data_IF_395292798271
#
_entry.id   IF_395292798271
#
_cell.length_a   1.000
_cell.length_b   1.000
_cell.length_c   1.000
_cell.angle_alpha   90.00
_cell.angle_beta   90.00
_cell.angle_gamma   90.00
#
_symmetry.space_group_name_H-M   'P 1'
#
loop_
_entity.id
_entity.type
_entity.pdbx_description
1 polymer ?
#
# COMPACT_ATOMS: atom_id res chain seq x y z
N UNK A 1 1.55 7.90 -8.92
CA UNK A 1 0.48 6.76 -9.45
C UNK A 1 -0.46 7.18 -9.88
N UNK A 2 -1.29 7.20 -8.78
CA UNK A 2 -2.74 7.75 -9.50
C UNK A 2 -2.55 8.76 -10.28
N UNK A 3 -2.31 9.27 -10.43
CA UNK A 3 -1.96 10.88 -11.67
C UNK A 3 -1.50 10.27 -13.36
N UNK A 4 -0.71 9.10 -13.22
CA UNK A 4 -0.73 8.24 -14.64
C UNK A 4 -1.34 7.62 -14.81
N UNK A 5 -2.47 6.94 -13.65
CA UNK A 5 -3.85 6.56 -14.12
C UNK A 5 -4.71 6.70 -14.12
N UNK A 6 -4.98 7.93 -13.98
CA UNK A 6 -6.31 9.05 -14.52
C UNK A 6 -5.88 9.81 -15.36
N UNK A 7 -4.64 9.94 -16.08
CA UNK A 7 -4.35 10.27 -17.99
C UNK A 7 -3.86 9.23 -18.65
N UNK A 8 -3.92 8.09 -17.80
CA UNK A 8 -3.72 7.18 -19.02
C UNK A 8 -5.32 6.84 -19.36
N UNK A 9 -6.39 6.44 -18.61
CA UNK A 9 -7.62 5.81 -18.76
C UNK A 9 -8.73 6.85 -19.16
N UNK A 10 -8.25 8.10 -20.21
CA UNK A 10 -9.27 8.46 -20.38
C UNK A 10 -10.25 9.05 -20.03
N UNK A 11 -10.00 9.38 -18.77
CA UNK A 11 -11.29 9.41 -17.85
C UNK A 11 -12.31 10.91 -17.90
N UNK A 12 -13.49 10.55 -17.69
CA UNK A 12 -14.47 11.46 -17.79
C UNK A 12 -14.52 12.43 -16.79
N UNK A 13 -15.09 13.93 -17.05
CA UNK A 13 -14.81 14.74 -15.90
C UNK A 13 -15.22 14.26 -14.70
N UNK A 14 -16.49 13.55 -14.61
CA UNK A 14 -17.26 12.97 -13.76
C UNK A 14 -16.12 11.81 -12.57
N UNK A 15 -15.41 10.41 -13.90
CA UNK A 15 -14.64 10.08 -13.40
C UNK A 15 -13.13 10.52 -12.53
N UNK A 16 -13.12 11.60 -13.06
CA UNK A 16 -11.40 12.63 -12.71
C UNK A 16 -11.98 12.63 -11.59
N UNK A 17 -13.10 13.69 -10.86
CA UNK A 17 -13.39 14.08 -9.83
C UNK A 17 -13.52 12.66 -8.44
N UNK A 18 -14.14 11.48 -9.27
CA UNK A 18 -14.37 10.44 -7.98
C UNK A 18 -12.71 9.96 -7.99
N UNK A 19 -11.61 10.15 -8.64
CA UNK A 19 -10.52 9.72 -8.87
C UNK A 19 -9.94 10.23 -7.95
N UNK A 20 -10.05 11.95 -7.69
CA UNK A 20 -9.07 12.96 -6.90
C UNK A 20 -10.02 12.57 -5.44
N UNK A 21 -11.21 12.72 -5.63
CA UNK A 21 -11.92 12.30 -3.84
C UNK A 21 -11.08 11.01 -3.74
N UNK A 22 -10.96 9.67 -4.09
CA UNK A 22 -10.51 8.03 -3.80
C UNK A 22 -9.20 8.71 -3.40
N UNK A 23 -8.13 9.37 -4.09
CA UNK A 23 -6.80 9.90 -3.54
C UNK A 23 -6.45 10.79 -2.41
N UNK A 24 -7.73 11.93 -2.04
CA UNK A 24 -7.54 12.31 -1.19
C UNK A 24 -7.72 11.71 0.39
N UNK A 25 -8.55 10.84 0.30
CA UNK A 25 -9.09 9.50 0.64
C UNK A 25 -8.10 8.49 1.10
N UNK A 26 -7.39 8.14 0.36
CA UNK A 26 -6.23 7.38 0.60
C UNK A 26 -5.25 8.40 1.35
N UNK A 27 -4.62 9.46 0.85
CA UNK A 27 -3.86 9.86 1.43
C UNK A 27 -4.05 10.44 3.10
N UNK A 28 -5.08 10.86 3.39
CA UNK A 28 -5.44 11.08 4.20
C UNK A 28 -5.47 9.91 5.43
N UNK A 29 -5.89 8.68 4.88
CA UNK A 29 -5.76 7.79 5.40
C UNK A 29 -4.17 7.20 5.61
N UNK A 30 -3.76 7.36 4.73
CA UNK A 30 -1.90 6.78 4.89
C UNK A 30 -1.72 7.79 5.76
N UNK A 31 -1.26 9.39 6.32
CA UNK A 31 -0.89 10.27 7.14
C UNK A 31 -1.55 9.45 8.41
N UNK A 32 -2.88 9.51 8.51
CA UNK A 32 -3.81 8.97 9.85
C UNK A 32 -2.58 7.58 10.46
N UNK A 33 -2.67 6.59 9.80
CA UNK A 33 -1.57 5.60 9.88
C UNK A 33 -0.23 5.69 10.29
N UNK A 34 0.96 6.49 9.83
CA UNK A 34 2.13 7.08 9.87
C UNK A 34 2.36 7.72 10.89
N UNK A 35 1.40 8.64 11.50
CA UNK A 35 1.55 9.23 12.37
C UNK A 35 1.65 8.49 13.71
N UNK A 36 1.42 7.09 13.26
CA UNK A 36 1.49 5.64 14.66
C UNK A 36 2.13 5.29 14.38
N UNK A 37 2.97 4.83 12.82
CA UNK A 37 3.79 4.04 12.57
C UNK A 37 5.41 4.50 12.99
N UNK A 38 5.73 5.98 13.28
CA UNK A 38 7.15 5.97 13.11
C UNK A 38 7.48 6.04 14.78
N UNK A 39 6.55 6.14 15.44
CA UNK A 39 6.96 6.00 16.86
C UNK A 39 6.58 4.22 17.27
N UNK A 40 5.84 3.67 17.05
CA UNK A 40 5.69 2.03 16.82
C UNK A 40 7.28 1.49 15.92
N UNK A 41 7.37 1.89 15.14
CA UNK A 41 8.38 1.35 14.23
C UNK A 41 10.06 1.40 15.52
N UNK A 42 10.37 2.82 16.57
CA UNK A 42 11.11 2.98 17.13
C UNK A 42 10.81 2.15 18.42
N UNK A 43 9.74 1.91 18.58
CA UNK A 43 9.30 0.80 19.89
C UNK A 43 9.63 -0.57 19.49
N UNK A 44 8.98 -0.72 18.53
CA UNK A 44 9.78 -2.05 17.99
C UNK A 44 11.40 -2.33 18.04
N UNK A 45 12.17 -1.51 17.51
CA UNK A 45 13.53 -1.52 17.42
C UNK A 45 14.28 -1.57 18.65
N UNK A 46 13.62 -0.88 20.21
CA UNK A 46 13.76 -0.68 21.25
C UNK A 46 13.63 -2.16 22.01
N UNK A 47 12.40 -2.70 21.97
CA UNK A 47 12.19 -4.02 22.28
C UNK A 47 13.22 -4.64 21.77
N UNK A 48 13.39 -5.02 20.76
CA UNK A 48 14.12 -5.95 19.73
C UNK A 48 15.82 -5.54 20.85
N UNK A 49 16.05 -4.69 20.85
CA UNK A 49 17.78 -4.34 21.52
C UNK A 49 17.40 -4.83 23.06
N UNK A 50 16.57 -4.29 23.52
CA UNK A 50 16.08 -5.03 25.45
C UNK A 50 15.94 -6.42 24.93
N UNK A 51 15.44 -7.08 24.18
CA UNK A 51 14.95 -8.47 24.40
C UNK A 51 16.11 -9.79 24.23
N UNK A 52 17.23 -8.65 23.26
CA UNK A 52 18.40 -9.38 22.79
C UNK A 52 19.41 -9.42 24.00
N UNK A 53 19.48 -8.29 24.71
CA UNK A 53 20.14 -7.81 25.68
C UNK A 53 20.46 -8.98 26.96
N UNK A 54 18.52 -9.36 27.35
CA UNK A 54 18.27 -9.54 28.20
C UNK A 54 18.55 -11.21 28.38
N UNK A 55 18.77 -11.88 29.54
CA UNK A 55 18.81 -13.40 30.03
C UNK A 55 18.16 -14.66 29.22
N UNK A 56 16.94 -13.99 29.29
CA UNK A 56 15.76 -14.62 28.66
C UNK A 56 15.09 -13.89 27.25
N UNK A 57 14.74 -14.40 26.34
CA UNK A 57 14.26 -13.67 24.86
C UNK A 57 12.87 -13.67 25.59
N UNK A 58 11.82 -12.33 25.67
CA UNK A 58 10.60 -12.37 26.14
C UNK A 58 9.63 -12.34 24.54
N UNK A 59 9.81 -13.63 23.59
CA UNK A 59 8.92 -13.65 22.51
C UNK A 59 7.53 -13.13 22.44
N UNK A 60 7.00 -12.95 23.45
CA UNK A 60 4.96 -12.77 23.41
C UNK A 60 5.45 -11.05 23.49
N UNK A 61 6.25 -10.52 24.21
CA UNK A 61 6.10 -8.56 24.00
C UNK A 61 6.72 -8.25 22.88
N UNK A 62 7.45 -9.25 22.19
CA UNK A 62 7.91 -8.62 20.55
C UNK A 62 6.93 -8.83 19.62
N UNK A 63 6.20 -10.24 19.84
CA UNK A 63 5.13 -10.57 19.25
C UNK A 63 4.26 -9.64 18.86
N UNK A 64 3.83 -9.09 20.45
CA UNK A 64 2.64 -8.25 20.62
C UNK A 64 2.51 -6.66 20.18
N UNK A 65 4.00 -6.32 19.54
CA UNK A 65 4.15 -4.73 19.53
C UNK A 65 4.12 -5.33 17.91
N UNK A 66 4.75 -6.40 17.40
CA UNK A 66 4.43 -6.56 15.45
C UNK A 66 2.98 -6.50 15.01
N UNK A 67 2.17 -7.69 16.05
CA UNK A 67 0.61 -7.64 15.42
C UNK A 67 0.22 -6.37 15.48
N UNK A 68 0.36 -4.94 16.71
CA UNK A 68 0.00 -4.10 16.26
C UNK A 68 0.09 -3.64 15.35
N UNK A 69 1.41 -3.52 14.15
CA UNK A 69 1.83 -2.97 13.14
C UNK A 69 1.17 -3.51 11.75
N UNK A 70 1.05 -4.74 12.21
CA UNK A 70 0.08 -5.80 10.99
C UNK A 70 -1.24 -5.39 11.20
N UNK A 71 -2.06 -4.69 12.11
CA UNK A 71 -3.07 -4.32 12.24
C UNK A 71 -3.63 -3.51 11.37
N UNK A 72 -2.33 -2.28 11.71
CA UNK A 72 -2.33 -0.86 10.69
C UNK A 72 -2.33 -1.39 9.66
N UNK A 73 -1.60 -2.51 9.08
CA UNK A 73 -1.02 -2.66 7.28
C UNK A 73 -2.96 -3.45 7.53
N UNK A 74 -3.45 -4.21 7.55
CA UNK A 74 -4.23 -4.90 7.54
C UNK A 74 -5.08 -4.05 6.79
N UNK A 75 -5.48 -2.49 8.25
CA UNK A 75 -6.92 -1.42 7.90
C UNK A 75 -6.14 -0.95 6.57
N UNK A 76 -5.05 -0.30 6.39
CA UNK A 76 -4.81 -0.17 5.19
C UNK A 76 -4.92 -0.60 3.73
N UNK A 77 -4.96 -1.94 3.91
CA UNK A 77 -5.10 -2.94 3.27
C UNK A 77 -6.47 -2.71 2.38
N UNK A 78 -7.52 -3.11 4.26
CA UNK A 78 -8.99 -3.38 3.45
C UNK A 78 -9.21 -2.07 2.79
N UNK A 79 -8.59 -0.86 3.17
CA UNK A 79 -9.57 0.37 3.23
C UNK A 79 -8.99 0.53 1.24
N UNK A 80 -7.96 0.49 1.33
CA UNK A 80 -7.44 0.27 -0.23
C UNK A 80 -8.17 -0.16 -1.09
N UNK A 81 -8.60 -2.02 -0.61
CA UNK A 81 -9.81 -2.73 -1.67
C UNK A 81 -11.11 -2.10 -2.30
N UNK A 82 -11.52 -1.40 -0.43
CA UNK A 82 -12.94 -0.45 -1.06
C UNK A 82 -12.78 0.80 -1.56
N UNK A 83 -11.79 1.56 -1.64
CA UNK A 83 -11.41 2.71 -2.50
C UNK A 83 -11.48 1.98 -4.28
N UNK A 84 -10.58 0.94 -4.14
CA UNK A 84 -10.58 0.38 -5.49
C UNK A 84 -11.78 -0.54 -6.24
N UNK A 85 -12.86 -0.95 -5.24
CA UNK A 85 -14.15 -1.18 -5.59
C UNK A 85 -14.82 0.57 -5.95
N UNK A 86 -14.68 1.40 -5.09
CA UNK A 86 -15.98 2.31 -5.89
C UNK A 86 -15.07 2.77 -6.99
N UNK A 87 -13.44 2.91 -7.18
CA UNK A 87 -13.19 3.52 -8.30
C UNK A 87 -13.68 2.61 -9.22
N UNK A 88 -13.75 1.35 -9.40
CA UNK A 88 -14.13 0.32 -10.27
C UNK A 88 -15.30 0.37 -11.04
N UNK A 89 -16.09 0.59 -10.34
CA UNK A 89 -17.75 1.25 -10.21
C UNK A 89 -18.04 2.02 -11.35
N UNK A 90 -17.02 2.63 -11.50
CA UNK A 90 -17.53 4.64 -12.32
C UNK A 90 -16.91 3.90 -13.31
N UNK A 91 -15.93 2.70 -13.88
CA UNK A 91 -15.58 2.76 -15.12
C UNK A 91 -16.09 1.92 -15.81
N UNK A 92 -15.78 2.33 -16.96
CA UNK A 92 -16.55 1.53 -18.17
C UNK A 92 -15.70 -0.32 -18.46
N UNK A 93 -15.95 -1.25 -18.93
CA UNK A 93 -15.64 -2.23 -19.31
C UNK A 93 -14.18 -2.02 -19.65
N UNK A 94 -13.92 -1.00 -20.69
CA UNK A 94 -12.86 -0.90 -21.30
C UNK A 94 -11.27 -0.27 -20.82
N UNK A 95 -12.09 0.71 -19.88
CA UNK A 95 -11.51 1.52 -18.61
C UNK A 95 -10.92 0.45 -18.00
N UNK A 96 -11.72 -0.29 -17.27
CA UNK A 96 -11.20 -1.34 -16.73
C UNK A 96 -10.34 -2.66 -17.03
N UNK A 97 -10.50 -3.29 -18.15
CA UNK A 97 -9.13 -3.76 -18.88
C UNK A 97 -7.67 -2.82 -19.22
N UNK A 98 -8.09 -1.47 -19.67
CA UNK A 98 -7.26 -0.72 -19.52
C UNK A 98 -6.53 -0.19 -17.81
N UNK A 99 -6.95 0.04 -17.26
CA UNK A 99 -6.59 -0.26 -15.54
C UNK A 99 -6.01 -1.75 -15.32
N UNK A 100 -6.53 -2.81 -15.60
CA UNK A 100 -5.58 -3.86 -15.16
C UNK A 100 -4.36 -3.98 -16.05
N UNK A 101 -4.34 -3.26 -17.19
CA UNK A 101 -2.75 -3.53 -17.87
C UNK A 101 -1.49 -2.66 -17.12
N UNK A 102 -2.37 -1.29 -16.85
CA UNK A 102 -1.31 -0.21 -16.04
C UNK A 102 -1.02 -1.05 -14.58
N UNK A 103 -2.02 -1.54 -14.13
CA UNK A 103 -1.83 -2.50 -12.76
C UNK A 103 -0.69 -3.63 -12.70
N UNK A 104 -0.26 -4.56 -13.93
CA UNK A 104 0.65 -5.13 -14.50
C UNK A 104 1.64 -4.63 -14.60
N UNK A 105 1.73 -3.76 -15.64
CA UNK A 105 3.00 -2.78 -15.46
C UNK A 105 3.86 -2.13 -14.51
N UNK A 106 2.86 -1.91 -13.86
CA UNK A 106 3.38 -0.98 -12.65
C UNK A 106 4.13 -2.41 -11.46
N UNK A 107 3.70 -3.26 -11.23
CA UNK A 107 3.78 -4.53 -10.43
C UNK A 107 5.19 -5.00 -10.99
N UNK A 108 5.02 -4.92 -12.55
CA UNK A 108 6.71 -6.08 -13.43
C UNK A 108 7.53 -4.43 -13.15
N UNK A 109 7.41 -3.17 -12.95
CA UNK A 109 8.25 -2.18 -12.49
C UNK A 109 8.53 -2.58 -10.71
N UNK A 110 7.84 -2.86 -10.16
CA UNK A 110 8.45 -3.15 -8.73
C UNK A 110 8.90 -4.81 -8.38
N UNK A 111 8.62 -5.59 -9.63
CA UNK A 111 9.69 -6.73 -8.77
C UNK A 111 10.97 -6.35 -8.91
N UNK A 112 12.25 -7.56 -8.75
CA UNK A 112 13.26 -7.47 -9.15
C UNK A 112 13.49 -7.81 -10.25
N UNK A 113 14.45 -6.78 -11.37
CA UNK A 113 14.75 -6.73 -12.48
C UNK A 113 15.50 -8.10 -12.65
N UNK A 114 14.90 -9.26 -13.35
CA UNK A 114 15.51 -10.23 -13.94
C UNK A 114 16.62 -9.85 -14.59
N UNK A 115 17.65 -9.86 -14.32
CA UNK A 115 19.02 -9.41 -15.43
C UNK A 115 18.45 -10.68 -16.23
N UNK A 116 18.22 -10.04 -17.90
CA UNK A 116 18.32 -11.01 -19.33
C UNK A 116 19.56 -11.17 -19.15
N UNK A 117 20.46 -12.64 -18.95
CA UNK A 117 21.59 -12.79 -19.19
C UNK A 117 21.45 -13.14 -20.62
N UNK A 118 22.21 -11.98 -21.31
CA UNK A 118 22.38 -12.05 -22.75
C UNK A 118 24.08 -13.19 -22.83
N UNK A 119 23.46 -14.45 -22.83
CA UNK A 119 24.13 -15.17 -23.49
C UNK A 119 24.77 -14.87 -24.43
N UNK A 120 26.00 -14.55 -24.40
CA UNK A 120 27.31 -14.81 -25.85
C UNK A 120 27.38 -15.94 -26.42
#
# INVERSE_FOLDING_TARGET
MIDKISSSLNLTEEQKKKAVEIKEEILNKNKELRKSESKKDREIEEAFSKQIKNDKFDEKAVNKLLDAKIEGMEEMRRFMIMELKKFHAVLTPEQRIKLSDILKEIGARRGPKMKKETGR
#
